data_IF_910508858799
#
_entry.id   IF_910508858799
#
_cell.length_a   1.000
_cell.length_b   1.000
_cell.length_c   1.000
_cell.angle_alpha   90.00
_cell.angle_beta   90.00
_cell.angle_gamma   90.00
#
_symmetry.space_group_name_H-M   'P 1'
#
loop_
_entity.id
_entity.type
_entity.pdbx_description
1 polymer ?
#
# COMPACT_ATOMS: atom_id res chain seq x y z
N UNK A 1 14.31 -7.69 7.88
CA UNK A 1 12.43 -7.89 7.32
C UNK A 1 12.18 -6.31 6.34
N UNK A 2 11.80 -6.45 5.83
CA UNK A 2 11.28 -5.44 4.93
C UNK A 2 10.12 -4.17 5.95
N UNK A 3 10.42 -3.04 6.41
CA UNK A 3 10.01 -2.13 7.26
C UNK A 3 8.32 -1.73 6.26
N UNK A 4 7.20 -1.43 7.26
CA UNK A 4 6.12 -1.34 6.98
C UNK A 4 6.51 -0.45 5.99
N UNK A 5 6.80 0.88 6.15
CA UNK A 5 7.79 2.19 5.04
C UNK A 5 7.75 1.36 4.08
N UNK A 6 8.91 0.96 3.90
CA UNK A 6 9.60 -0.16 2.37
C UNK A 6 7.90 -0.75 1.70
N UNK A 7 7.09 -1.55 2.64
CA UNK A 7 6.43 -2.58 1.86
C UNK A 7 5.32 -1.41 1.21
N UNK A 8 5.11 0.15 2.05
CA UNK A 8 3.72 0.71 1.42
C UNK A 8 4.64 1.41 0.14
N UNK A 9 6.08 1.99 0.45
CA UNK A 9 6.57 2.43 -0.66
C UNK A 9 6.62 1.44 -2.46
N UNK A 10 6.83 0.46 -1.69
CA UNK A 10 7.06 -0.72 -3.03
C UNK A 10 5.60 -0.53 -3.58
N UNK A 11 4.08 -0.83 -2.90
CA UNK A 11 3.06 -1.06 -3.13
C UNK A 11 2.91 0.26 -3.79
N UNK A 12 2.92 1.43 -3.25
CA UNK A 12 2.62 2.96 -4.40
C UNK A 12 3.31 2.88 -5.91
N UNK A 13 4.83 2.55 -5.45
CA UNK A 13 5.35 2.30 -6.82
C UNK A 13 4.80 1.26 -8.33
N UNK A 14 4.12 0.59 -7.36
CA UNK A 14 3.28 -1.02 -8.12
C UNK A 14 2.01 -0.19 -8.81
N UNK A 15 1.32 0.27 -7.65
CA UNK A 15 0.28 1.09 -7.99
C UNK A 15 -0.15 2.58 -9.10
N UNK A 16 1.15 2.53 -9.02
CA UNK A 16 1.38 4.12 -10.10
C UNK A 16 0.83 5.21 -9.40
N UNK A 17 0.75 5.27 -8.30
CA UNK A 17 -0.34 5.98 -7.63
C UNK A 17 0.08 7.48 -7.86
N UNK A 18 -0.44 8.63 -8.91
CA UNK A 18 0.15 9.83 -9.17
C UNK A 18 -0.16 10.54 -7.81
N UNK A 19 -1.36 10.26 -7.10
CA UNK A 19 -1.48 11.19 -6.06
C UNK A 19 -1.16 10.97 -4.64
N UNK A 20 0.54 10.92 -4.77
CA UNK A 20 1.17 10.29 -3.32
C UNK A 20 0.66 10.90 -1.64
N UNK A 21 -0.49 11.63 -1.66
CA UNK A 21 -1.14 12.19 -0.62
C UNK A 21 -1.77 11.29 -0.24
N UNK A 22 -2.75 10.03 -1.35
CA UNK A 22 -3.65 8.98 -0.87
C UNK A 22 -3.00 7.97 0.41
N UNK A 23 -1.29 7.62 0.08
CA UNK A 23 -0.22 6.58 0.75
C UNK A 23 0.48 7.21 1.41
N UNK A 24 0.74 7.80 2.42
CA UNK A 24 1.84 7.94 2.96
C UNK A 24 2.73 7.39 3.81
N UNK A 25 4.28 6.61 3.69
CA UNK A 25 4.79 5.59 4.10
C UNK A 25 4.75 5.88 5.73
N UNK A 26 4.93 7.43 5.66
CA UNK A 26 5.53 7.93 7.43
C UNK A 26 4.43 7.41 8.67
N UNK A 27 3.20 7.40 7.72
CA UNK A 27 2.21 7.03 8.37
C UNK A 27 1.42 5.42 9.05
N UNK A 28 2.45 4.57 8.40
CA UNK A 28 2.35 3.24 8.86
C UNK A 28 3.34 2.95 9.41
N UNK A 29 4.09 3.48 10.39
CA UNK A 29 4.99 2.97 11.07
C UNK A 29 4.48 2.44 12.37
N UNK A 30 3.58 3.03 12.59
CA UNK A 30 2.61 2.32 14.07
C UNK A 30 1.65 1.42 13.02
N UNK A 31 1.42 1.21 11.84
CA UNK A 31 0.25 0.26 11.63
C UNK A 31 0.62 -1.01 11.61
N UNK A 32 -0.38 -1.55 11.95
CA UNK A 32 -0.47 -3.51 11.90
C UNK A 32 0.26 -3.88 10.75
N UNK A 33 1.64 -4.69 10.60
CA UNK A 33 2.60 -4.61 9.65
C UNK A 33 2.11 -6.36 9.14
N UNK A 34 1.42 -6.99 9.89
CA UNK A 34 0.93 -8.09 9.55
C UNK A 34 -0.51 -7.97 7.96
N UNK A 35 -0.99 -6.99 8.26
CA UNK A 35 -1.81 -6.52 7.21
C UNK A 35 -1.49 -5.74 5.84
N UNK A 36 -0.74 -4.79 6.42
CA UNK A 36 0.52 -3.95 5.07
C UNK A 36 1.07 -5.00 4.41
N UNK A 37 1.85 -6.51 5.02
CA UNK A 37 2.11 -7.31 4.21
C UNK A 37 1.45 -8.31 3.41
N UNK A 38 0.28 -8.59 3.75
CA UNK A 38 -1.09 -9.01 3.48
C UNK A 38 -0.97 -8.22 1.76
N UNK A 39 -1.51 -7.17 1.95
CA UNK A 39 -1.36 -5.95 0.69
C UNK A 39 -0.48 -6.02 -0.24
N UNK A 40 1.04 -5.94 0.66
CA UNK A 40 2.26 -6.08 -0.58
C UNK A 40 2.05 -7.52 -1.30
N UNK A 41 2.09 -8.06 -0.53
CA UNK A 41 2.06 -9.58 -1.12
C UNK A 41 1.20 -9.66 -2.44
N UNK A 42 -0.12 -9.30 -1.56
CA UNK A 42 -1.71 -9.22 -2.95
C UNK A 42 -0.93 -8.70 -4.07
N UNK A 43 0.14 -7.18 -3.91
CA UNK A 43 -0.17 -6.02 -4.94
C UNK A 43 1.31 -6.70 -5.93
N UNK A 44 2.41 -7.31 -4.93
CA UNK A 44 3.44 -7.98 -5.62
C UNK A 44 3.33 -8.99 -6.65
N UNK A 45 2.07 -9.96 -6.65
CA UNK A 45 1.79 -10.80 -7.03
C UNK A 45 1.55 -10.44 -9.20
N UNK A 46 1.22 -9.17 -8.50
CA UNK A 46 -0.20 -9.06 -9.50
C UNK A 46 0.86 -7.94 -10.81
N UNK A 47 1.38 -8.20 -11.84
CA UNK A 47 1.81 -7.14 -12.86
C UNK A 47 1.10 -5.49 -13.28
N UNK A 48 -0.20 -5.24 -13.26
CA UNK A 48 -1.20 -4.27 -13.61
C UNK A 48 -2.38 -4.51 -12.45
N UNK A 49 -3.24 -3.43 -12.27
CA UNK A 49 -4.28 -2.92 -11.47
C UNK A 49 -5.13 -2.08 -12.40
N UNK A 50 -6.42 -2.34 -12.26
CA UNK A 50 -7.55 -1.75 -12.87
C UNK A 50 -7.51 -0.37 -12.23
N UNK A 51 -8.27 0.68 -12.48
CA UNK A 51 -8.78 1.68 -11.91
C UNK A 51 -8.98 1.57 -10.17
N UNK A 52 -9.91 0.97 -10.33
CA UNK A 52 -11.46 -0.05 -9.19
C UNK A 52 -10.30 -0.62 -8.47
N UNK A 53 -9.74 -1.32 -8.97
CA UNK A 53 -8.64 -1.89 -8.22
C UNK A 53 -7.88 -1.17 -7.05
N UNK A 54 -7.05 -0.18 -7.73
CA UNK A 54 -5.99 1.07 -7.42
C UNK A 54 -7.07 1.48 -6.25
N UNK A 55 -7.95 1.87 -6.22
CA UNK A 55 -9.05 2.53 -5.52
C UNK A 55 -9.26 2.06 -4.48
N UNK A 56 -9.70 0.63 -4.68
CA UNK A 56 -10.21 -0.09 -3.34
C UNK A 56 -8.60 -1.03 -2.18
N UNK A 57 -7.78 -0.61 -3.14
CA UNK A 57 -6.12 -0.95 -2.34
C UNK A 57 -5.98 0.12 -1.66
N UNK A 58 -6.04 1.83 -1.96
CA UNK A 58 -5.85 2.65 -1.66
C UNK A 58 -6.72 2.81 -0.22
N UNK A 59 -8.11 2.76 -0.39
CA UNK A 59 -9.15 2.37 0.92
C UNK A 59 -8.71 1.68 1.98
N UNK A 60 -8.10 0.14 1.18
CA UNK A 60 -7.88 -0.34 2.35
C UNK A 60 -6.75 0.22 3.16
N UNK A 61 -5.39 0.77 2.88
CA UNK A 61 -4.20 0.93 2.99
C UNK A 61 -4.87 2.63 3.57
N UNK A 62 -5.84 3.13 3.38
CA UNK A 62 -6.21 4.30 4.16
C UNK A 62 -7.16 4.22 5.68
N UNK A 63 -7.78 3.02 5.69
CA UNK A 63 -8.15 2.52 7.05
C UNK A 63 -7.15 1.56 8.12
N UNK A 64 -5.85 1.35 7.39
CA UNK A 64 -4.93 0.92 8.36
C UNK A 64 -3.68 1.92 8.93
N UNK A 65 -4.09 3.43 8.26
CA UNK A 65 -3.48 4.66 8.91
C UNK A 65 -3.82 5.43 9.84
N UNK A 66 -3.74 4.76 11.45
CA UNK A 66 -4.39 5.05 12.71
C UNK A 66 -3.49 6.46 12.59
#
# INVERSE_FOLDING_TARGET
MASNKEMIEEIRQKLNVVNQSLIDPDKFEDADSDEIKQIHSYVSMKDSFTPSEITAIADSLGQLRQ
#
